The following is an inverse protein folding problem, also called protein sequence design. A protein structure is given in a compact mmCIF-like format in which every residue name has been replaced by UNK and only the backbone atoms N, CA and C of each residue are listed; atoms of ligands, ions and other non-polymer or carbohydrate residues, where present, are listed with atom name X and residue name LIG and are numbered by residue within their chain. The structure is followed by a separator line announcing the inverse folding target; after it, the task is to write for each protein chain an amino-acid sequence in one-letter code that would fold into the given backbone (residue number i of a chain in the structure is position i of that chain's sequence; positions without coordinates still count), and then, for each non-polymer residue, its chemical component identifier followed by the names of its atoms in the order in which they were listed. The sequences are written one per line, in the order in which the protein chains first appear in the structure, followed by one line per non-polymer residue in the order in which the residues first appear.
data_IF_656794439886
#
_entry.id   IF_656794439886
#
_cell.length_a   1.000
_cell.length_b   1.000
_cell.length_c   1.000
_cell.angle_alpha   90.00
_cell.angle_beta   90.00
_cell.angle_gamma   90.00
#
_symmetry.space_group_name_H-M   'P 1'
#
loop_
_entity.id
_entity.type
_entity.pdbx_description
1 polymer ?
#
# COMPACT_ATOMS: atom_id res chain seq x y z
N UNK A 1 16.64 -9.28 16.38
CA UNK A 1 17.22 -9.36 14.94
C UNK A 1 16.10 -7.33 14.49
N UNK A 2 17.35 -6.23 14.51
CA UNK A 2 15.86 -4.46 14.46
C UNK A 2 16.33 -4.58 13.03
N UNK A 3 15.26 -4.71 12.31
CA UNK A 3 14.39 -4.03 11.53
C UNK A 3 14.88 -2.31 10.96
N UNK A 4 15.76 -2.37 10.71
CA UNK A 4 16.00 -1.17 10.14
C UNK A 4 14.66 -0.04 9.28
N UNK A 5 14.05 0.01 9.50
CA UNK A 5 13.16 1.00 8.71
C UNK A 5 13.91 1.83 7.79
N UNK A 6 13.93 0.85 6.12
CA UNK A 6 14.65 1.93 5.19
C UNK A 6 14.20 2.69 4.97
N UNK A 7 15.21 3.81 4.53
CA UNK A 7 14.64 5.11 3.84
C UNK A 7 13.58 4.71 2.91
N UNK A 8 13.33 3.52 2.32
CA UNK A 8 12.28 3.49 1.29
C UNK A 8 11.18 3.66 1.43
N UNK A 9 10.91 2.75 2.92
CA UNK A 9 9.46 2.64 3.57
C UNK A 9 9.17 4.02 3.79
N UNK A 10 7.96 4.79 2.84
CA UNK A 10 7.67 5.86 3.01
C UNK A 10 6.51 5.96 4.20
N UNK A 11 5.65 5.02 4.12
CA UNK A 11 4.50 4.80 5.12
C UNK A 11 4.54 3.23 5.98
N UNK A 12 3.65 3.18 7.07
CA UNK A 12 3.28 2.14 7.36
C UNK A 12 2.03 2.61 8.18
N UNK A 13 0.70 1.42 8.05
CA UNK A 13 -0.19 1.61 8.83
C UNK A 13 -0.64 0.07 8.96
N UNK A 14 -2.30 -0.07 9.78
CA UNK A 14 -2.74 -1.15 10.21
C UNK A 14 -4.48 -0.84 10.03
N UNK A 15 -4.99 -1.50 9.14
CA UNK A 15 -6.60 -1.36 9.00
C UNK A 15 -7.35 -2.36 8.96
N UNK A 16 -8.39 -1.59 9.59
CA UNK A 16 -9.07 -2.69 9.48
C UNK A 16 -10.47 -2.33 8.55
N UNK A 17 -10.78 -3.45 7.29
CA UNK A 17 -12.21 -3.28 6.83
C UNK A 17 -13.69 -2.75 7.47
N UNK A 18 -13.77 -2.07 6.57
CA UNK A 18 -15.08 -1.27 7.54
C UNK A 18 -16.59 -2.04 5.91
N UNK A 19 -16.02 -2.37 5.12
CA UNK A 19 -16.73 -2.59 3.64
C UNK A 19 -16.38 -2.81 2.73
N UNK A 20 -17.25 -3.99 2.01
CA UNK A 20 -16.82 -4.32 0.53
C UNK A 20 -17.87 -4.22 -0.36
N UNK A 21 -17.29 -3.47 -1.53
CA UNK A 21 -17.98 -3.28 -2.72
C UNK A 21 -17.31 -4.28 -3.92
N UNK A 22 -18.30 -5.67 -4.26
CA UNK A 22 -17.87 -5.86 -5.57
C UNK A 22 -18.53 -5.87 -6.30
N UNK A 23 -19.88 -5.42 -6.49
CA UNK A 23 -21.23 -5.05 -7.09
C UNK A 23 -21.05 -5.22 -8.65
N UNK A 24 -19.62 -4.72 -9.31
CA UNK A 24 -19.37 -4.45 -10.53
C UNK A 24 -18.52 -4.93 -11.16
N UNK A 25 -17.77 -5.97 -10.90
CA UNK A 25 -16.06 -6.95 -10.95
C UNK A 25 -16.80 -8.06 -10.37
N UNK A 26 -16.36 -8.88 -11.39
CA UNK A 26 -16.40 -10.37 -10.69
C UNK A 26 -15.23 -10.28 -9.68
N UNK A 27 -13.98 -10.09 -10.06
CA UNK A 27 -11.95 -10.17 -9.35
C UNK A 27 -11.57 -8.80 -8.93
N UNK A 28 -12.93 -7.77 -8.61
CA UNK A 28 -11.98 -6.35 -8.33
C UNK A 28 -13.31 -6.53 -7.43
N UNK A 29 -12.76 -5.91 -6.05
CA UNK A 29 -13.59 -5.40 -5.29
C UNK A 29 -12.84 -3.92 -4.75
N UNK A 30 -13.74 -2.59 -4.63
CA UNK A 30 -13.60 -1.66 -3.08
C UNK A 30 -13.44 -2.13 -2.24
N UNK A 31 -12.69 -1.93 -1.44
CA UNK A 31 -12.80 -2.04 -0.16
C UNK A 31 -12.54 -0.27 0.60
N UNK A 32 -13.23 -0.42 2.08
CA UNK A 32 -13.09 0.48 3.01
C UNK A 32 -12.71 -0.31 4.12
N UNK A 33 -11.99 1.04 4.37
CA UNK A 33 -10.44 0.60 5.70
C UNK A 33 -10.37 1.58 6.17
N UNK A 34 -10.14 1.53 7.52
CA UNK A 34 -10.10 2.38 8.50
C UNK A 34 -9.16 2.28 9.60
N UNK A 35 -8.12 3.11 10.10
CA UNK A 35 -7.07 2.94 11.32
C UNK A 35 -7.39 2.86 12.48
N UNK A 36 -6.82 2.77 13.18
CA UNK A 36 -7.01 2.73 14.89
C UNK A 36 -6.96 4.11 15.57
N UNK A 37 -8.00 4.58 15.97
CA UNK A 37 -7.69 5.94 16.12
C UNK A 37 -6.93 6.46 17.40
N UNK A 38 -6.13 5.37 17.81
CA UNK A 38 -4.85 5.08 18.69
C UNK A 38 -3.64 5.52 18.26
N UNK A 39 -3.55 6.02 16.51
CA UNK A 39 -2.69 5.32 15.58
C UNK A 39 -2.60 6.49 14.80
N UNK A 40 -3.63 7.43 14.80
CA UNK A 40 -4.27 8.39 13.71
C UNK A 40 -4.68 8.14 13.28
N UNK A 41 -6.24 8.88 13.29
CA UNK A 41 -7.74 8.03 12.17
C UNK A 41 -7.29 8.75 10.93
N UNK A 42 -7.18 7.46 10.04
CA UNK A 42 -6.99 7.29 9.04
C UNK A 42 -8.09 6.90 8.20
N UNK A 43 -8.26 7.05 6.84
CA UNK A 43 -9.63 6.39 6.26
C UNK A 43 -9.14 5.98 4.61
N UNK A 44 -9.09 4.60 4.20
CA UNK A 44 -8.44 4.17 3.37
C UNK A 44 -9.82 3.34 2.46
N UNK A 45 -9.26 4.21 0.70
CA UNK A 45 -10.34 3.27 0.08
C UNK A 45 -9.11 2.27 -0.85
N UNK A 46 -9.31 1.20 -1.37
CA UNK A 46 -8.28 0.39 -2.24
C UNK A 46 -9.01 -0.42 -3.31
N UNK A 47 -8.76 -0.57 -4.49
CA UNK A 47 -9.58 -1.78 -5.26
C UNK A 47 -8.41 -2.44 -5.25
N UNK A 48 -9.03 -4.12 -4.90
CA UNK A 48 -7.95 -5.11 -4.86
C UNK A 48 -8.47 -6.34 -5.80
N UNK A 49 -8.15 -6.89 -6.25
CA UNK A 49 -8.22 -8.30 -6.68
C UNK A 49 -8.21 -9.63 -5.86
N UNK A 50 -9.53 -9.66 -5.97
CA UNK A 50 -10.17 -10.73 -4.69
C UNK A 50 -10.15 -12.19 -5.03
N UNK A 51 -9.59 -12.11 -6.33
CA UNK A 51 -9.75 -13.85 -6.90
C UNK A 51 -8.11 -14.06 -5.84
N UNK A 52 -7.07 -12.88 -6.02
CA UNK A 52 -5.38 -13.84 -5.74
C UNK A 52 -5.46 -12.99 -4.01
N UNK A 53 -6.31 -12.07 -3.85
CA UNK A 53 -6.29 -11.61 -2.32
C UNK A 53 -7.74 -11.22 -1.49
N UNK A 54 -8.48 -12.37 -1.15
CA UNK A 54 -9.75 -12.56 -0.91
C UNK A 54 -9.47 -11.29 0.62
N UNK A 55 -10.85 -10.47 0.95
CA UNK A 55 -11.11 -9.42 1.75
C UNK A 55 -12.25 -9.75 2.36
N UNK A 56 -12.90 -9.64 3.89
CA UNK A 56 -13.85 -9.78 3.98
C UNK A 56 -14.22 -8.67 5.18
N UNK A 57 -15.22 -7.92 5.03
CA UNK A 57 -15.42 -7.29 6.37
C UNK A 57 -15.08 -7.72 7.66
N UNK A 58 -14.21 -6.78 8.85
CA UNK A 58 -13.80 -7.23 9.47
C UNK A 58 -12.12 -7.18 9.78
N UNK A 59 -11.91 -8.10 8.68
CA UNK A 59 -10.08 -8.00 8.44
C UNK A 59 -9.76 -7.23 8.66
N UNK A 60 -8.47 -7.41 9.39
CA UNK A 60 -7.49 -6.38 9.59
C UNK A 60 -6.30 -6.71 9.18
N UNK A 61 -5.60 -5.68 8.12
CA UNK A 61 -4.53 -5.76 7.49
C UNK A 61 -3.39 -4.72 7.55
N UNK A 62 -2.05 -5.62 7.58
CA UNK A 62 -0.87 -4.12 7.54
C UNK A 62 -0.72 -3.95 6.29
N UNK A 63 -0.46 -2.42 6.00
CA UNK A 63 0.07 -1.87 4.60
C UNK A 63 1.50 -1.31 5.09
N UNK A 64 2.20 -1.43 3.73
CA UNK A 64 3.23 -0.88 3.83
C UNK A 64 3.45 -0.22 2.26
N UNK A 65 3.90 0.86 2.43
CA UNK A 65 4.08 1.83 0.46
C UNK A 65 5.80 2.20 1.05
N UNK A 66 6.27 1.90 -0.15
CA UNK A 66 7.65 1.68 -0.66
C UNK A 66 7.88 2.37 -1.61
N UNK A 67 9.49 3.01 -2.10
CA UNK A 67 9.65 3.20 -3.13
C UNK A 67 11.15 2.16 -3.35
N UNK A 68 11.53 1.29 -3.34
CA UNK A 68 12.08 -0.36 -3.42
C UNK A 68 12.02 -1.41 -2.76
N UNK A 69 11.83 -2.26 -3.17
CA UNK A 69 11.52 -3.76 -2.91
C UNK A 69 12.86 -4.46 -2.39
N UNK A 70 13.95 -3.69 -2.33
CA UNK A 70 15.58 -4.16 -1.90
C UNK A 70 15.41 -3.89 -0.79
N UNK A 71 16.20 -5.08 0.20
CA UNK A 71 16.14 -4.77 1.53
C UNK A 71 17.03 -3.75 2.36
N UNK A 72 18.12 -3.33 0.99
CA UNK A 72 19.03 -2.43 1.84
C UNK A 72 18.33 -0.85 1.35
N UNK A 73 17.29 -0.85 0.82
CA UNK A 73 16.87 0.80 0.30
C UNK A 73 17.20 0.98 -0.99
N UNK A 74 18.04 0.30 -1.38
CA UNK A 74 18.57 0.64 -2.91
C UNK A 74 17.46 0.96 -4.25
N UNK A 75 17.37 2.22 -4.59
CA UNK A 75 16.39 2.35 -5.78
C UNK A 75 16.62 1.23 -6.88
N UNK A 76 15.59 0.44 -7.28
CA UNK A 76 15.48 -0.13 -8.81
C UNK A 76 15.72 0.44 -9.91
N UNK A 77 16.42 0.31 -10.71
CA UNK A 77 17.32 0.73 -11.79
C UNK A 77 16.11 0.82 -12.71
N UNK A 78 15.52 2.09 -12.71
CA UNK A 78 14.41 2.26 -13.99
C UNK A 78 14.87 1.75 -15.09
N UNK A 79 15.99 1.99 -15.27
CA UNK A 79 16.50 1.07 -17.06
C UNK A 79 16.43 -0.12 -17.11
N UNK A 80 16.79 -1.01 -15.84
CA UNK A 80 16.54 -2.34 -15.54
C UNK A 80 15.26 -2.78 -16.05
N UNK A 81 14.81 -3.77 -16.86
CA UNK A 81 13.79 -3.83 -17.07
C UNK A 81 13.24 -4.85 -16.29
N UNK A 82 11.78 -5.12 -15.32
CA UNK A 82 11.39 -6.00 -14.69
C UNK A 82 11.91 -7.42 -14.88
N UNK A 83 12.44 -7.80 -13.96
CA UNK A 83 12.72 -9.30 -13.76
C UNK A 83 12.12 -10.27 -12.45
N UNK A 84 11.85 -11.36 -12.75
CA UNK A 84 10.87 -12.50 -12.13
C UNK A 84 12.23 -13.14 -10.84
N UNK A 85 12.11 -12.18 -9.62
CA UNK A 85 13.30 -12.29 -8.78
C UNK A 85 13.34 -13.99 -7.84
N UNK A 86 12.23 -14.24 -7.88
CA UNK A 86 11.41 -15.56 -7.42
C UNK A 86 12.00 -17.28 -8.67
N UNK A 87 12.03 -16.56 -10.07
CA UNK A 87 12.47 -17.94 -10.44
C UNK A 87 14.12 -18.31 -11.04
N UNK A 88 14.89 -17.38 -10.29
CA UNK A 88 16.56 -17.19 -11.00
C UNK A 88 17.22 -17.50 -9.93
N UNK A 89 16.71 -17.51 -8.58
CA UNK A 89 17.44 -17.34 -7.05
C UNK A 89 18.18 -15.97 -6.97
N UNK A 90 17.06 -15.17 -7.06
CA UNK A 90 17.39 -13.89 -6.73
C UNK A 90 17.31 -13.53 -5.56
N UNK A 91 17.97 -12.10 -4.79
CA UNK A 91 18.30 -11.93 -3.70
C UNK A 91 17.08 -11.81 -2.97
N UNK A 92 16.43 -12.12 -1.86
CA UNK A 92 15.58 -12.06 -0.85
C UNK A 92 15.01 -10.59 -0.78
N UNK A 93 13.87 -10.07 -0.85
CA UNK A 93 13.12 -8.95 -1.31
C UNK A 93 12.25 -8.65 -0.06
N UNK A 94 11.56 -7.60 -0.05
CA UNK A 94 10.85 -6.42 0.95
C UNK A 94 9.72 -7.50 0.49
N UNK A 95 9.62 -7.92 -0.44
CA UNK A 95 7.83 -8.44 -1.26
C UNK A 95 7.84 -10.14 -0.59
N UNK A 96 8.85 -10.55 -0.58
CA UNK A 96 8.36 -11.72 -0.15
C UNK A 96 8.39 -12.07 1.35
N UNK A 97 7.71 -11.11 2.31
CA UNK A 97 7.32 -11.06 3.95
C UNK A 97 5.62 -10.77 3.47
N UNK A 98 5.38 -10.32 2.46
CA UNK A 98 4.15 -9.83 2.09
C UNK A 98 3.44 -10.79 1.14
N UNK A 99 1.72 -10.40 1.34
CA UNK A 99 0.32 -11.48 0.48
C UNK A 99 0.09 -11.33 -0.39
N UNK A 100 0.57 -9.36 -0.58
CA UNK A 100 -0.16 -8.79 -1.57
C UNK A 100 0.69 -7.93 -2.01
N UNK A 101 1.38 -7.91 -3.16
CA UNK A 101 2.25 -6.85 -3.70
C UNK A 101 1.81 -6.05 -5.30
N UNK A 102 1.72 -4.54 -4.96
CA UNK A 102 1.44 -3.77 -6.43
C UNK A 102 2.62 -2.65 -6.52
N UNK A 103 2.52 -2.26 -8.12
CA UNK A 103 3.24 -1.36 -8.56
C UNK A 103 2.56 -0.18 -8.98
N UNK A 104 2.62 0.61 -8.41
CA UNK A 104 2.13 1.93 -8.87
C UNK A 104 2.34 3.38 -8.75
N UNK A 105 1.41 4.21 -9.19
CA UNK A 105 1.80 5.19 -9.51
C UNK A 105 0.87 6.57 -8.73
N UNK A 106 1.12 7.24 -7.53
CA UNK A 106 1.04 8.09 -6.77
C UNK A 106 0.52 10.02 -7.94
N UNK A 107 -0.60 9.94 -8.55
CA UNK A 107 -1.19 10.50 -9.65
C UNK A 107 -1.69 12.31 -9.17
N UNK A 108 -2.12 12.03 -7.58
CA UNK A 108 -3.10 13.36 -7.09
C UNK A 108 -2.66 13.57 -5.66
N UNK A 109 -2.41 15.00 -5.09
CA UNK A 109 -2.45 15.07 -3.65
C UNK A 109 -3.86 16.20 -3.22
N UNK A 110 -4.80 16.19 -2.47
CA UNK A 110 -5.36 16.91 -2.49
C UNK A 110 -5.33 17.49 -1.08
N UNK A 111 -5.26 19.06 -0.80
CA UNK A 111 -5.30 19.62 1.01
C UNK A 111 -6.88 19.17 1.43
N UNK A 112 -7.40 19.19 2.88
CA UNK A 112 -8.24 18.81 3.04
C UNK A 112 -8.36 20.45 3.14
N UNK A 113 -9.77 20.99 3.75
CA UNK A 113 -9.90 22.50 3.96
C UNK A 113 -10.34 23.02 5.43
N UNK A 114 -9.65 21.90 6.01
CA UNK A 114 -9.53 22.40 7.60
C UNK A 114 -7.96 22.21 7.97
N UNK A 115 -7.29 22.30 6.50
CA UNK A 115 -5.50 22.01 6.64
C UNK A 115 -4.86 21.07 7.53
N UNK A 116 -5.56 20.45 8.32
CA UNK A 116 -4.99 19.11 9.04
C UNK A 116 -4.78 18.01 8.30
N UNK A 117 -5.49 17.39 7.29
CA UNK A 117 -5.53 16.29 6.87
C UNK A 117 -5.06 16.60 5.37
N UNK A 118 -4.50 15.67 4.96
CA UNK A 118 -4.59 15.90 3.01
C UNK A 118 -4.85 14.14 2.43
N UNK A 119 -5.22 14.00 1.37
CA UNK A 119 -5.41 12.69 0.63
C UNK A 119 -4.26 12.73 -0.46
N UNK A 120 -4.14 11.41 -0.45
CA UNK A 120 -3.18 11.23 -1.44
C UNK A 120 -3.92 9.65 -2.07
N UNK A 121 -4.05 10.07 -3.73
CA UNK A 121 -4.56 9.21 -4.57
C UNK A 121 -2.84 8.36 -5.25
N UNK A 122 -3.61 6.90 -5.62
CA UNK A 122 -2.71 6.21 -6.09
C UNK A 122 -3.04 5.17 -7.15
N UNK A 123 -2.29 4.75 -8.18
CA UNK A 123 -3.39 3.99 -9.34
C UNK A 123 -2.17 2.82 -9.17
N UNK A 124 -2.76 1.45 -8.80
CA UNK A 124 -1.63 0.37 -9.18
C UNK A 124 -1.95 -0.39 -10.86
N UNK A 125 -1.81 0.45 -12.03
CA UNK A 125 -2.13 -0.23 -13.10
C UNK A 125 -3.83 -0.16 -13.41
N UNK A 126 -4.61 0.83 -12.94
CA UNK A 126 -5.92 0.79 -12.66
C UNK A 126 -6.60 0.43 -11.25
N UNK A 127 -6.14 -0.14 -10.67
CA UNK A 127 -6.41 -0.01 -9.35
C UNK A 127 -6.08 0.87 -8.32
N UNK A 128 -7.11 1.53 -8.13
CA UNK A 128 -7.47 2.78 -7.19
C UNK A 128 -7.18 2.74 -5.53
N UNK A 129 -6.44 3.72 -5.16
CA UNK A 129 -6.48 3.85 -3.88
C UNK A 129 -6.76 5.72 -3.25
N UNK A 130 -7.24 5.95 -2.62
CA UNK A 130 -7.16 7.18 -1.56
C UNK A 130 -6.72 6.62 -0.28
N UNK A 131 -5.61 7.43 0.45
CA UNK A 131 -5.48 7.41 1.76
C UNK A 131 -5.73 8.87 2.01
N UNK A 132 -6.72 9.21 3.06
CA UNK A 132 -7.06 10.35 3.68
C UNK A 132 -6.45 10.58 5.28
N UNK A 133 -5.54 11.28 5.53
CA UNK A 133 -5.25 11.20 7.13
C UNK A 133 -4.41 12.68 7.29
N UNK A 134 -3.30 12.68 8.57
CA UNK A 134 -2.66 13.68 9.00
C UNK A 134 -1.62 13.86 7.88
N UNK A 135 -1.83 15.21 7.85
CA UNK A 135 -0.37 15.60 6.54
C UNK A 135 1.09 15.28 7.07
N UNK A 136 1.53 15.09 8.34
CA UNK A 136 2.46 14.22 8.86
C UNK A 136 3.13 13.15 8.46
N UNK A 137 1.99 12.59 8.58
CA UNK A 137 2.07 11.27 8.07
C UNK A 137 2.00 10.80 6.43
N UNK A 138 1.75 11.62 5.84
CA UNK A 138 1.40 11.48 4.27
C UNK A 138 2.52 12.30 3.44
N UNK A 139 3.28 12.99 3.79
CA UNK A 139 4.26 13.99 3.38
C UNK A 139 5.13 13.28 2.57
N UNK A 140 5.39 12.27 2.98
CA UNK A 140 6.64 11.03 2.61
C UNK A 140 6.18 10.53 1.73
N UNK A 141 4.56 10.74 1.55
CA UNK A 141 4.61 9.95 0.01
C UNK A 141 4.95 11.30 -1.30
N UNK A 142 5.52 12.26 -1.34
CA UNK A 142 5.37 12.76 -2.53
C UNK A 142 6.55 12.46 -3.47
N UNK A 143 6.09 11.03 -3.81
CA UNK A 143 7.12 10.74 -4.78
C UNK A 143 6.32 9.84 -5.83
N UNK A 144 7.09 10.14 -7.12
CA UNK A 144 6.17 9.25 -8.26
C UNK A 144 5.98 7.44 -8.39
N UNK A 145 6.54 6.98 -8.49
CA UNK A 145 6.20 5.69 -7.99
C UNK A 145 6.47 4.44 -6.75
N UNK A 146 5.37 3.97 -6.42
CA UNK A 146 5.30 3.40 -5.62
C UNK A 146 5.45 1.74 -5.57
N UNK A 147 5.58 0.69 -4.63
CA UNK A 147 4.89 -0.75 -3.92
C UNK A 147 4.15 -0.46 -3.08
N UNK A 148 2.56 -0.32 -3.28
CA UNK A 148 1.94 -1.39 -2.25
C UNK A 148 2.48 -2.71 -1.64
N UNK A 149 2.94 -3.08 -0.38
CA UNK A 149 2.62 -4.37 0.37
C UNK A 149 2.02 -4.27 1.46
N UNK A 150 1.08 -5.59 1.31
CA UNK A 150 -0.08 -5.66 1.81
C UNK A 150 -0.16 -6.99 2.91
N UNK A 151 0.38 -7.10 4.43
CA UNK A 151 0.05 -8.39 4.64
C UNK A 151 -1.13 -8.48 5.32
N UNK A 152 -1.85 -9.50 4.78
CA UNK A 152 -2.81 -10.22 5.64
C UNK A 152 -2.95 -10.59 7.13
N UNK A 153 -3.49 -10.42 8.30
CA UNK A 153 -3.81 -11.28 10.12
C UNK A 153 -4.80 -12.63 9.04
N UNK A 154 -4.43 -13.51 8.21
CA UNK A 154 -4.34 -14.95 7.99
C UNK A 154 -3.84 -15.36 9.34
N UNK A 155 -4.28 -16.01 10.12
CA UNK A 155 -3.82 -17.24 11.23
C UNK A 155 -3.39 -18.16 10.53
#
# INVERSE_FOLDING_TARGET
MAVATSDAQLFEGVFKVTEVNQQKYDRVARIWARSDASTDLMDMTLDINTELFPMSEGDVFRVVLATSLSLDGSKDDDKAGWRDATKLGGPATLADSFDYVCHGKIYKFEDSEDGDNIKAYISFGGLLMCLNGPYKKLTPLRVDYIYLLIKGNKD
#
